data_IF_804579668552
#
_entry.id   IF_804579668552
#
_cell.length_a   1.000
_cell.length_b   1.000
_cell.length_c   1.000
_cell.angle_alpha   90.00
_cell.angle_beta   90.00
_cell.angle_gamma   90.00
#
_symmetry.space_group_name_H-M   'P 1'
#
loop_
_entity.id
_entity.type
_entity.pdbx_description
1 polymer ?
#
# COMPACT_ATOMS: atom_id res chain seq x y z
N UNK A 1 25.92 74.02 21.51
CA UNK A 1 24.86 73.56 21.81
C UNK A 1 24.41 72.70 20.36
N UNK A 2 24.66 72.60 19.45
CA UNK A 2 25.11 71.15 18.46
C UNK A 2 25.71 70.04 18.62
N UNK A 3 26.63 70.33 19.45
CA UNK A 3 27.31 68.86 19.50
C UNK A 3 26.81 67.62 20.07
N UNK A 4 25.34 68.15 21.15
CA UNK A 4 24.81 67.34 22.30
C UNK A 4 23.54 66.50 21.37
N UNK A 5 23.16 67.71 20.52
CA UNK A 5 21.85 66.88 20.02
C UNK A 5 22.33 66.43 18.61
N UNK A 6 23.03 66.60 17.90
CA UNK A 6 24.12 65.59 16.70
C UNK A 6 24.23 63.88 17.74
N UNK A 7 25.10 64.34 18.93
CA UNK A 7 25.15 62.92 19.47
C UNK A 7 23.90 61.99 19.82
N UNK A 8 22.68 62.93 20.56
CA UNK A 8 21.93 62.11 20.70
C UNK A 8 21.08 61.54 19.23
N UNK A 9 21.20 62.12 18.52
CA UNK A 9 20.58 62.02 17.08
C UNK A 9 21.30 60.46 16.42
N UNK A 10 22.31 60.74 16.84
CA UNK A 10 23.35 58.75 16.47
C UNK A 10 23.16 58.26 17.13
N UNK A 11 22.48 58.47 18.29
CA UNK A 11 22.49 57.12 19.46
C UNK A 11 21.11 56.32 19.23
N UNK A 12 20.32 57.21 18.72
CA UNK A 12 18.92 57.33 18.91
C UNK A 12 18.54 56.35 17.75
N UNK A 13 19.44 57.15 15.86
CA UNK A 13 19.69 56.33 14.81
C UNK A 13 20.56 54.74 14.63
N UNK A 14 21.26 54.73 15.85
CA UNK A 14 21.98 53.39 15.90
C UNK A 14 21.08 52.18 17.13
N UNK A 15 20.62 52.81 17.96
CA UNK A 15 19.66 51.57 18.57
C UNK A 15 18.36 51.27 17.70
N UNK A 16 18.01 52.12 16.83
CA UNK A 16 16.83 52.01 15.76
C UNK A 16 17.27 50.93 14.12
N UNK A 17 18.64 50.88 14.35
CA UNK A 17 19.22 49.71 13.43
C UNK A 17 19.14 49.03 14.03
N UNK A 18 19.79 48.56 15.38
CA UNK A 18 19.97 47.36 15.76
C UNK A 18 18.66 46.87 16.07
N UNK A 19 17.56 47.29 16.21
CA UNK A 19 16.60 46.73 16.93
C UNK A 19 15.98 46.26 15.58
N UNK A 20 16.22 47.04 14.46
CA UNK A 20 15.53 46.70 12.64
C UNK A 20 16.43 45.35 12.94
N UNK A 21 17.70 45.42 13.25
CA UNK A 21 18.39 44.09 12.70
C UNK A 21 18.10 43.26 13.58
N UNK A 22 17.77 43.55 15.12
CA UNK A 22 17.68 42.24 15.60
C UNK A 22 16.66 41.48 15.41
N UNK A 23 15.39 41.92 15.08
CA UNK A 23 14.24 42.07 14.72
C UNK A 23 13.54 41.13 13.16
N UNK A 24 14.56 41.61 12.33
CA UNK A 24 14.85 40.93 10.99
C UNK A 24 15.71 39.72 10.98
N UNK A 25 16.04 39.47 11.91
CA UNK A 25 17.03 38.03 12.22
C UNK A 25 16.23 37.13 12.78
N UNK A 26 15.30 38.07 14.10
CA UNK A 26 14.08 37.65 14.39
C UNK A 26 13.07 36.64 13.88
N UNK A 27 12.52 37.62 12.67
CA UNK A 27 11.32 37.40 11.73
C UNK A 27 11.99 35.75 10.83
N UNK A 28 13.07 35.92 10.64
CA UNK A 28 13.80 34.94 9.83
C UNK A 28 14.22 34.00 10.16
N UNK A 29 14.46 33.60 11.40
CA UNK A 29 14.52 32.29 12.20
C UNK A 29 13.36 31.67 12.46
N UNK A 30 12.12 32.32 12.99
CA UNK A 30 10.83 32.32 13.16
C UNK A 30 10.30 31.54 11.68
N UNK A 31 10.46 32.10 10.70
CA UNK A 31 10.56 32.20 9.17
C UNK A 31 10.75 30.62 8.62
N UNK A 32 11.89 30.59 9.16
CA UNK A 32 12.59 28.93 8.71
C UNK A 32 12.26 27.99 9.45
N UNK A 33 12.00 28.03 10.86
CA UNK A 33 11.08 27.06 11.54
C UNK A 33 10.11 26.66 11.12
N UNK A 34 9.26 27.77 11.27
CA UNK A 34 7.79 27.41 10.37
C UNK A 34 7.78 26.59 8.97
N UNK A 35 8.85 27.08 8.27
CA UNK A 35 8.88 26.91 6.83
C UNK A 35 9.56 25.46 7.00
N UNK A 36 10.48 24.82 7.55
CA UNK A 36 10.66 23.60 8.30
C UNK A 36 9.73 22.97 9.16
N UNK A 37 9.12 23.29 9.84
CA UNK A 37 8.22 22.09 10.48
C UNK A 37 6.90 21.95 9.08
N UNK A 38 6.23 22.96 8.21
CA UNK A 38 5.42 23.02 7.64
C UNK A 38 6.07 22.07 6.10
N UNK A 39 7.26 21.81 5.95
CA UNK A 39 7.86 20.89 5.22
C UNK A 39 8.16 19.46 5.36
N UNK A 40 8.06 19.42 6.98
CA UNK A 40 8.25 17.70 7.57
C UNK A 40 6.80 17.83 8.10
N UNK A 41 5.76 18.47 8.20
CA UNK A 41 4.32 17.71 8.13
C UNK A 41 3.98 17.39 6.52
N UNK A 42 4.22 18.62 5.36
CA UNK A 42 3.69 17.94 4.36
C UNK A 42 4.42 16.42 3.47
N UNK A 43 5.94 16.36 4.41
CA UNK A 43 6.15 14.76 4.06
C UNK A 43 5.60 14.00 4.69
N UNK A 44 5.57 13.99 5.92
CA UNK A 44 4.65 12.96 6.43
C UNK A 44 3.12 12.61 5.97
N UNK A 45 2.11 13.45 5.58
CA UNK A 45 1.19 14.04 4.66
C UNK A 45 1.26 12.97 3.34
N UNK A 46 2.83 13.34 3.18
CA UNK A 46 2.66 12.81 1.67
C UNK A 46 2.73 11.55 1.63
N UNK A 47 4.05 10.69 2.39
CA UNK A 47 4.41 9.40 2.97
C UNK A 47 2.51 8.91 3.35
N UNK A 48 2.07 9.13 3.52
CA UNK A 48 1.08 8.51 4.67
C UNK A 48 -0.14 8.45 2.77
N UNK A 49 -0.23 9.33 2.66
CA UNK A 49 -1.09 9.07 0.96
C UNK A 49 -0.24 8.47 -0.11
N UNK A 50 0.92 8.17 0.05
CA UNK A 50 1.43 7.01 -0.81
C UNK A 50 0.99 5.77 -0.13
N UNK A 51 1.57 5.41 1.06
CA UNK A 51 1.09 4.32 1.92
C UNK A 51 -0.61 3.76 1.48
N UNK A 52 -1.53 5.22 1.48
CA UNK A 52 -3.21 4.72 2.05
C UNK A 52 -2.90 4.11 0.53
N UNK A 53 -2.79 4.64 -0.47
CA UNK A 53 -2.74 4.58 -1.82
C UNK A 53 -2.27 2.94 -2.45
N UNK A 54 -1.11 2.59 -2.12
CA UNK A 54 -0.43 1.49 -1.83
C UNK A 54 -1.10 0.21 -1.26
N UNK A 55 -1.43 0.17 -0.32
CA UNK A 55 -2.17 -0.51 1.03
C UNK A 55 -3.64 -0.95 -0.32
N UNK A 56 -4.31 0.39 -0.74
CA UNK A 56 -6.01 0.58 -1.22
C UNK A 56 -5.32 -0.67 -2.37
N UNK A 57 -4.84 0.17 -3.66
CA UNK A 57 -4.78 -0.57 -4.71
C UNK A 57 -4.28 -1.38 -4.44
N UNK A 58 -3.23 -2.59 -3.51
CA UNK A 58 -3.01 -3.73 -3.23
C UNK A 58 -4.38 -4.88 -2.98
N UNK A 59 -4.92 -4.22 -1.55
CA UNK A 59 -6.59 -4.83 -1.35
C UNK A 59 -7.21 -5.18 -2.29
N UNK A 60 -7.47 -3.97 -3.45
CA UNK A 60 -8.46 -3.89 -4.77
C UNK A 60 -7.77 -5.17 -5.57
N UNK A 61 -6.80 -5.25 -5.70
CA UNK A 61 -6.09 -6.46 -6.68
C UNK A 61 -6.37 -7.46 -6.17
N UNK A 62 -6.12 -7.85 -4.58
CA UNK A 62 -6.57 -9.20 -3.52
C UNK A 62 -7.80 -9.83 -4.29
N UNK A 63 -8.64 -8.95 -3.92
CA UNK A 63 -10.10 -8.73 -4.10
C UNK A 63 -10.42 -9.10 -5.43
N UNK A 64 -10.29 -8.43 -6.35
CA UNK A 64 -10.15 -9.11 -8.20
C UNK A 64 -9.95 -10.60 -8.26
N UNK A 65 -8.30 -10.94 -7.58
CA UNK A 65 -8.25 -12.33 -7.37
C UNK A 65 -8.91 -13.18 -7.09
N UNK A 66 -9.49 -12.62 -5.81
CA UNK A 66 -11.04 -13.65 -4.87
C UNK A 66 -11.75 -14.29 -6.23
N UNK A 67 -12.19 -12.85 -6.44
CA UNK A 67 -13.00 -12.90 -7.74
C UNK A 67 -13.15 -14.07 -8.36
N UNK A 68 -12.21 -14.03 -9.31
CA UNK A 68 -11.71 -15.33 -10.16
C UNK A 68 -11.71 -16.35 -9.27
N UNK A 69 -11.77 -16.42 -8.08
CA UNK A 69 -11.25 -17.72 -7.68
C UNK A 69 -12.48 -18.33 -7.13
N UNK A 70 -13.55 -17.29 -6.82
CA UNK A 70 -14.65 -18.29 -6.44
C UNK A 70 -15.62 -18.43 -7.73
N UNK A 71 -15.34 -17.84 -9.22
CA UNK A 71 -15.89 -18.37 -10.88
C UNK A 71 -15.56 -19.35 -10.46
N UNK A 72 -13.92 -19.88 -10.02
CA UNK A 72 -13.33 -21.57 -10.23
C UNK A 72 -14.51 -22.12 -9.31
N UNK A 73 -14.79 -21.79 -8.09
CA UNK A 73 -15.29 -22.07 -7.36
C UNK A 73 -16.85 -22.96 -8.03
N UNK A 74 -17.29 -21.78 -8.59
CA UNK A 74 -18.87 -22.03 -9.05
C UNK A 74 -18.66 -22.92 -10.49
N UNK A 75 -17.68 -22.54 -11.25
CA UNK A 75 -17.70 -23.81 -12.45
C UNK A 75 -17.44 -24.95 -12.25
N UNK A 76 -16.54 -25.78 -10.70
CA UNK A 76 -16.53 -26.98 -10.32
C UNK A 76 -17.81 -27.11 -9.41
N UNK A 77 -18.37 -26.37 -9.45
CA UNK A 77 -19.96 -26.78 -7.93
C UNK A 77 -20.73 -27.94 -9.07
N UNK A 78 -21.02 -29.15 -8.28
CA UNK A 78 -21.88 -29.82 -8.64
C UNK A 78 -21.29 -30.83 -9.95
N UNK A 79 -20.02 -30.67 -9.81
CA UNK A 79 -19.27 -31.34 -10.36
C UNK A 79 -19.49 -33.48 -10.27
N UNK A 80 -20.41 -34.08 -10.28
CA UNK A 80 -20.75 -35.24 -9.66
C UNK A 80 -19.52 -36.40 -9.85
N UNK A 81 -18.87 -36.77 -9.20
CA UNK A 81 -17.65 -37.98 -9.26
C UNK A 81 -16.14 -37.21 -10.18
N UNK A 82 -16.29 -35.90 -10.01
CA UNK A 82 -15.12 -35.19 -9.85
C UNK A 82 -14.51 -34.99 -11.60
N UNK A 83 -15.39 -35.46 -12.47
CA UNK A 83 -14.90 -35.17 -13.66
C UNK A 83 -15.73 -34.25 -14.60
N UNK A 84 -14.64 -33.53 -14.90
CA UNK A 84 -15.43 -32.08 -15.84
C UNK A 84 -15.41 -32.29 -17.26
N UNK A 85 -16.89 -32.01 -17.92
CA UNK A 85 -16.85 -31.88 -19.08
C UNK A 85 -16.21 -30.85 -19.58
N UNK A 86 -16.49 -30.84 -21.15
CA UNK A 86 -15.00 -30.36 -22.07
C UNK A 86 -15.12 -28.91 -22.01
N UNK A 87 -16.68 -28.46 -22.03
CA UNK A 87 -17.16 -27.15 -21.46
C UNK A 87 -16.92 -26.24 -20.60
N UNK A 88 -16.89 -26.86 -19.29
CA UNK A 88 -16.30 -26.44 -18.05
C UNK A 88 -15.06 -26.53 -18.05
N UNK A 89 -13.88 -27.58 -18.03
CA UNK A 89 -12.68 -27.69 -18.50
C UNK A 89 -12.28 -26.10 -19.60
N UNK A 90 -12.88 -26.06 -20.39
CA UNK A 90 -12.51 -24.85 -21.07
C UNK A 90 -12.75 -23.97 -20.22
N UNK A 91 -13.91 -23.57 -19.85
CA UNK A 91 -14.30 -22.34 -18.80
C UNK A 91 -12.81 -21.84 -17.85
N UNK A 92 -12.42 -23.04 -17.00
CA UNK A 92 -11.08 -23.32 -16.08
C UNK A 92 -9.83 -22.35 -17.02
N UNK A 93 -9.85 -23.11 -18.43
CA UNK A 93 -8.43 -22.66 -18.84
C UNK A 93 -8.50 -21.20 -18.94
N UNK A 94 -9.79 -20.60 -19.15
CA UNK A 94 -10.13 -18.85 -19.07
C UNK A 94 -9.71 -18.53 -17.91
N UNK A 95 -10.59 -19.24 -16.99
CA UNK A 95 -10.66 -18.79 -15.86
C UNK A 95 -8.86 -18.20 -15.04
N UNK A 96 -8.06 -19.52 -15.48
CA UNK A 96 -6.69 -19.61 -15.21
C UNK A 96 -5.74 -18.38 -15.95
N UNK A 97 -6.08 -18.41 -16.76
CA UNK A 97 -5.19 -17.29 -17.80
C UNK A 97 -5.89 -15.93 -17.51
N UNK A 98 -7.11 -15.64 -16.67
CA UNK A 98 -7.17 -14.51 -15.60
C UNK A 98 -6.78 -14.01 -14.46
N UNK A 99 -6.15 -15.70 -13.98
CA UNK A 99 -6.12 -15.70 -12.76
C UNK A 99 -4.15 -15.18 -12.60
N UNK A 100 -4.01 -15.80 -13.76
CA UNK A 100 -1.94 -15.08 -13.99
C UNK A 100 -2.23 -13.83 -14.27
N UNK A 101 -3.33 -13.20 -15.54
CA UNK A 101 -2.92 -11.83 -15.10
C UNK A 101 -3.15 -10.36 -13.96
N UNK A 102 -4.33 -11.32 -13.23
CA UNK A 102 -4.71 -10.47 -11.73
C UNK A 102 -3.61 -11.19 -10.95
N UNK A 103 -2.56 -11.82 -11.38
CA UNK A 103 -1.73 -11.88 -10.31
C UNK A 103 -0.06 -11.07 -10.91
N UNK A 104 -0.50 -11.38 -11.77
CA UNK A 104 0.74 -10.34 -12.50
C UNK A 104 1.04 -8.76 -11.65
N UNK A 105 -0.57 -8.43 -11.36
CA UNK A 105 -0.31 -6.97 -11.34
C UNK A 105 -0.50 -7.29 -9.24
N UNK A 106 -0.92 -8.24 -8.96
CA UNK A 106 -0.57 -8.01 -7.66
C UNK A 106 0.65 -8.27 -7.20
N UNK A 107 1.40 -9.25 -7.78
CA UNK A 107 2.70 -8.88 -7.42
C UNK A 107 3.60 -7.68 -7.97
N UNK A 108 3.24 -6.91 -9.17
CA UNK A 108 3.91 -5.32 -9.19
C UNK A 108 3.25 -4.65 -7.81
N UNK A 109 2.06 -5.03 -7.56
CA UNK A 109 1.74 -4.02 -6.15
C UNK A 109 2.37 -3.85 -4.69
N UNK A 110 3.38 -5.71 -5.06
CA UNK A 110 3.58 -5.91 -3.58
C UNK A 110 4.76 -5.18 -3.82
N UNK A 111 6.10 -4.53 -4.57
CA UNK A 111 6.78 -3.82 -4.90
C UNK A 111 6.51 -2.71 -4.38
N UNK A 112 5.48 -2.10 -4.68
CA UNK A 112 5.06 -0.76 -4.58
C UNK A 112 4.47 -0.89 -3.17
N UNK A 113 4.01 -1.73 -2.50
CA UNK A 113 3.95 -1.42 -1.17
C UNK A 113 5.54 -1.56 -0.20
N UNK A 114 6.13 -2.52 -0.72
CA UNK A 114 7.65 -2.51 -0.21
C UNK A 114 8.43 -1.25 -0.27
N UNK A 115 8.14 -0.33 -1.32
CA UNK A 115 8.73 0.77 -1.56
C UNK A 115 7.81 1.93 -0.67
N UNK A 116 6.72 1.96 -0.42
CA UNK A 116 5.63 2.81 0.81
C UNK A 116 5.66 2.56 1.54
N UNK A 117 5.70 1.15 1.93
CA UNK A 117 5.27 0.85 3.44
C UNK A 117 6.46 0.21 4.69
N UNK A 118 6.51 -0.05 5.62
CA UNK A 118 7.94 -0.45 6.77
C UNK A 118 7.93 -1.90 6.15
N UNK A 119 8.87 -2.64 6.58
CA UNK A 119 9.36 -3.98 5.89
C UNK A 119 8.30 -5.06 6.48
N UNK A 120 7.70 -4.96 7.87
CA UNK A 120 6.94 -5.82 8.45
C UNK A 120 5.43 -5.67 7.12
N UNK A 121 4.59 -4.86 7.25
CA UNK A 121 3.58 -4.83 5.93
C UNK A 121 3.86 -5.17 4.40
N UNK A 122 5.36 -5.36 4.38
CA UNK A 122 5.66 -5.25 2.81
C UNK A 122 6.48 -6.76 2.66
N UNK A 123 5.72 -7.95 4.23
CA UNK A 123 6.72 -9.61 4.37
C UNK A 123 4.89 -9.75 4.27
N UNK A 124 4.23 -9.11 4.80
CA UNK A 124 2.70 -9.55 4.68
C UNK A 124 2.04 -9.74 3.63
N UNK A 125 2.29 -8.11 2.61
CA UNK A 125 1.49 -8.55 1.10
C UNK A 125 2.46 -9.17 0.49
N UNK A 126 3.85 -10.02 0.77
CA UNK A 126 4.60 -10.92 -0.35
C UNK A 126 3.77 -12.79 0.54
N UNK A 127 3.70 -12.71 1.92
CA UNK A 127 2.56 -13.89 2.19
C UNK A 127 1.60 -13.50 1.58
N UNK A 128 0.61 -12.53 1.66
CA UNK A 128 -0.59 -12.74 0.31
C UNK A 128 -0.70 -13.43 -0.84
N UNK A 129 0.43 -12.50 -1.36
CA UNK A 129 1.27 -12.87 -2.75
C UNK A 129 1.40 -14.38 -3.07
N UNK A 130 2.22 -14.99 -2.20
CA UNK A 130 2.50 -16.42 -1.95
C UNK A 130 1.59 -17.68 -1.75
N UNK A 131 0.17 -17.24 -1.19
CA UNK A 131 -0.85 -17.84 -0.86
C UNK A 131 -1.58 -18.04 -1.99
N UNK A 132 -1.74 -17.41 -3.31
CA UNK A 132 -2.22 -17.22 -4.44
C UNK A 132 -1.59 -18.41 -5.25
N UNK A 133 -0.45 -18.96 -5.07
CA UNK A 133 0.30 -19.77 -5.92
C UNK A 133 -0.29 -21.54 -5.90
N UNK A 134 -0.72 -22.06 -4.55
CA UNK A 134 -1.48 -23.05 -4.35
C UNK A 134 -2.82 -22.86 -5.15
N UNK A 135 -4.07 -22.30 -4.72
CA UNK A 135 -4.72 -22.06 -6.27
C UNK A 135 -4.48 -22.00 -7.69
N UNK A 136 -3.49 -21.58 -7.98
CA UNK A 136 -3.04 -21.93 -9.53
C UNK A 136 -2.35 -23.75 -9.99
N UNK A 137 -1.81 -24.19 -9.35
CA UNK A 137 -1.93 -25.34 -9.12
C UNK A 137 -2.97 -26.52 -8.75
N UNK A 138 -4.02 -25.93 -8.45
CA UNK A 138 -5.10 -26.80 -8.03
C UNK A 138 -6.00 -26.32 -9.41
N UNK A 139 -6.02 -25.60 -10.02
CA UNK A 139 -6.44 -24.90 -11.06
C UNK A 139 -6.05 -26.10 -12.19
N UNK A 140 -4.65 -26.18 -12.54
CA UNK A 140 -3.97 -26.73 -13.73
C UNK A 140 -4.80 -28.36 -13.48
N UNK A 141 -4.05 -28.48 -11.99
CA UNK A 141 -4.74 -30.42 -11.80
C UNK A 141 -6.22 -30.41 -11.71
N UNK A 142 -7.00 -29.48 -12.07
CA UNK A 142 -8.50 -29.60 -12.34
C UNK A 142 -8.49 -29.72 -13.71
N UNK A 143 -7.72 -29.16 -14.36
CA UNK A 143 -7.79 -29.08 -16.56
C UNK A 143 -7.29 -30.62 -16.42
N UNK A 144 -6.33 -31.27 -16.02
CA UNK A 144 -5.72 -31.81 -15.98
C UNK A 144 -6.55 -33.41 -15.61
N UNK A 145 -7.86 -33.27 -15.01
CA UNK A 145 -8.43 -34.37 -14.61
C UNK A 145 -8.42 -34.91 -13.33
N UNK A 146 -7.79 -34.40 -12.82
CA UNK A 146 -7.53 -34.68 -11.07
C UNK A 146 -8.12 -34.61 -9.94
N UNK A 147 -8.94 -35.34 -8.96
CA UNK A 147 -10.81 -35.38 -8.76
C UNK A 147 -10.15 -34.91 -7.57
N UNK A 148 -9.31 -34.86 -7.15
CA UNK A 148 -8.62 -33.85 -5.55
C UNK A 148 -8.11 -33.27 -5.51
N UNK A 149 -8.14 -32.21 -6.68
CA UNK A 149 -8.16 -30.89 -6.81
C UNK A 149 -8.94 -29.54 -6.17
N UNK A 150 -10.41 -29.99 -6.21
CA UNK A 150 -11.43 -29.30 -5.95
C UNK A 150 -10.82 -28.92 -4.41
N UNK A 151 -10.92 -30.16 -3.71
CA UNK A 151 -10.70 -30.10 -2.27
C UNK A 151 -9.19 -29.24 -2.03
N UNK A 152 -8.22 -29.68 -2.42
CA UNK A 152 -7.09 -28.56 -2.59
C UNK A 152 -7.12 -27.18 -2.53
N UNK A 153 -7.77 -27.12 -4.00
CA UNK A 153 -8.56 -25.62 -3.68
C UNK A 153 -9.21 -24.96 -3.17
N UNK A 154 -10.32 -25.71 -2.48
CA UNK A 154 -10.89 -24.88 -1.67
C UNK A 154 -10.44 -24.89 -0.26
N UNK A 155 -9.30 -25.75 0.32
CA UNK A 155 -8.52 -25.48 1.21
C UNK A 155 -7.53 -24.30 1.07
N UNK A 156 -7.25 -23.36 -0.11
CA UNK A 156 -6.49 -22.37 -0.22
C UNK A 156 -7.06 -21.23 0.72
N UNK A 157 -8.69 -21.63 -0.06
CA UNK A 157 -8.97 -20.07 0.73
C UNK A 157 -8.64 -19.39 2.06
N UNK A 158 -8.63 -20.40 3.56
CA UNK A 158 -8.19 -20.05 5.13
C UNK A 158 -6.82 -19.38 4.61
N UNK A 159 -5.74 -20.02 4.17
CA UNK A 159 -4.62 -19.71 4.77
C UNK A 159 -4.41 -17.59 3.97
N UNK A 160 -4.78 -18.53 2.33
CA UNK A 160 -5.68 -16.59 1.88
C UNK A 160 -5.93 -15.49 2.73
N UNK A 161 -6.61 -15.97 2.66
CA UNK A 161 -7.90 -14.92 3.86
C UNK A 161 -7.07 -14.75 5.26
N UNK A 162 -6.15 -15.29 5.96
CA UNK A 162 -5.72 -15.36 7.04
C UNK A 162 -4.97 -14.10 6.86
N UNK A 163 -3.85 -14.52 5.59
CA UNK A 163 -2.55 -13.51 4.92
C UNK A 163 -3.50 -12.84 4.99
N UNK A 164 -4.81 -12.20 4.16
CA UNK A 164 -5.00 -10.66 3.95
C UNK A 164 -5.30 -9.99 5.57
N UNK A 165 -6.14 -10.66 6.00
CA UNK A 165 -6.57 -9.90 7.22
C UNK A 165 -5.20 -9.84 8.08
N UNK A 166 -4.15 -10.13 7.74
CA UNK A 166 -2.86 -9.97 8.45
C UNK A 166 -2.48 -8.62 8.10
N UNK A 167 -1.99 -8.59 6.35
CA UNK A 167 -1.67 -7.54 6.10
C UNK A 167 -2.84 -6.19 6.35
N UNK A 168 -4.11 -6.39 6.46
CA UNK A 168 -5.10 -5.15 6.05
C UNK A 168 -4.84 -4.64 7.95
N UNK A 169 -4.65 -5.70 8.71
CA UNK A 169 -4.35 -5.29 10.15
C UNK A 169 -3.42 -4.62 10.13
N UNK A 170 -2.21 -4.76 10.05
CA UNK A 170 -0.52 -4.39 9.98
C UNK A 170 -0.74 -2.53 9.08
N UNK A 171 -1.39 -2.93 8.25
CA UNK A 171 -1.61 -1.52 7.02
C UNK A 171 -2.42 -0.59 7.99
N UNK A 172 -3.48 -0.94 8.52
CA UNK A 172 -4.49 0.00 9.39
C UNK A 172 -3.62 0.56 10.71
N UNK A 173 -2.75 -0.28 11.10
CA UNK A 173 -1.95 0.04 12.88
C UNK A 173 -0.89 1.03 12.18
N UNK A 174 -0.29 0.55 11.03
CA UNK A 174 0.82 1.53 10.26
C UNK A 174 0.42 3.18 9.65
N UNK A 175 -0.95 3.15 8.95
CA UNK A 175 -1.85 4.63 8.89
C UNK A 175 -1.86 4.85 10.35
N UNK A 176 -2.35 5.11 11.49
CA UNK A 176 -3.01 5.07 12.39
C UNK A 176 -1.75 5.39 13.61
N UNK A 177 -0.47 4.97 13.23
CA UNK A 177 0.79 4.76 14.68
C UNK A 177 1.45 6.11 13.95
N UNK A 178 1.19 6.99 12.75
CA UNK A 178 1.84 7.87 12.03
C UNK A 178 1.08 9.68 12.39
#
# INVERSE_FOLDING_TARGET
MADSAFWIASLTAGTAVLASWVTSRGTSRAARIQADTTADAQRVERLRAARRTAYAEFMEQAQRLSDVHWRVSDAVRGAEGGVLGEERVEELRRLRERQRDEYATLRNLTWVVSLEGPDEVAELANKVRRTTNPFHKAIEAMIEGDTGAVARFDACYSPFWDALKEFIKASRDTLHSM
#
